data_IF_399609384237
#
_entry.id   IF_399609384237
#
_cell.length_a   1.000
_cell.length_b   1.000
_cell.length_c   1.000
_cell.angle_alpha   90.00
_cell.angle_beta   90.00
_cell.angle_gamma   90.00
#
_symmetry.space_group_name_H-M   'P 1'
#
loop_
_entity.id
_entity.type
_entity.pdbx_description
1 polymer ?
#
# COMPACT_ATOMS: atom_id res chain seq x y z
N UNK A 1 0.47 16.06 -27.87
CA UNK A 1 -1.17 16.25 -27.35
C UNK A 1 -0.82 17.70 -26.50
N UNK A 2 -1.58 18.93 -26.23
CA UNK A 2 -1.37 20.63 -25.95
C UNK A 2 -1.52 20.18 -23.98
N UNK A 3 -0.61 21.29 -23.90
CA UNK A 3 -0.72 21.19 -21.93
C UNK A 3 -2.22 21.17 -21.98
N UNK A 4 -3.01 22.34 -22.51
CA UNK A 4 -4.47 22.40 -22.03
C UNK A 4 -5.16 21.20 -22.04
N UNK A 5 -5.14 19.72 -22.41
CA UNK A 5 -5.93 18.98 -23.04
C UNK A 5 -5.12 17.68 -22.07
N UNK A 6 -4.34 17.65 -21.80
CA UNK A 6 -3.90 17.27 -20.45
C UNK A 6 -4.02 17.98 -19.29
N UNK A 7 -4.47 19.15 -19.08
CA UNK A 7 -4.51 19.95 -17.56
C UNK A 7 -6.50 19.38 -17.95
N UNK A 8 -7.07 19.47 -18.82
CA UNK A 8 -8.72 19.45 -19.04
C UNK A 8 -8.89 17.86 -18.48
N UNK A 9 -8.17 16.86 -19.33
CA UNK A 9 -8.63 15.15 -19.07
C UNK A 9 -7.73 14.64 -17.63
N UNK A 10 -6.91 15.31 -16.93
CA UNK A 10 -6.06 14.58 -15.90
C UNK A 10 -6.41 15.90 -14.67
N UNK A 11 -7.52 16.67 -14.83
CA UNK A 11 -7.73 17.65 -13.74
C UNK A 11 -8.27 17.06 -12.62
N UNK A 12 -8.27 16.11 -12.46
CA UNK A 12 -8.85 15.56 -11.04
C UNK A 12 -7.56 15.05 -10.57
N UNK A 13 -6.24 14.36 -11.48
CA UNK A 13 -5.53 13.83 -10.30
C UNK A 13 -4.22 15.21 -10.49
N UNK A 14 -4.32 15.98 -11.01
CA UNK A 14 -3.94 17.46 -10.33
C UNK A 14 -4.40 18.08 -8.91
N UNK A 15 -5.46 18.21 -8.90
CA UNK A 15 -6.30 18.04 -7.77
C UNK A 15 -6.10 17.52 -6.71
N UNK A 16 -5.80 15.81 -6.74
CA UNK A 16 -5.25 15.41 -6.01
C UNK A 16 -4.70 15.02 -5.26
N UNK A 17 -2.76 15.88 -6.35
CA UNK A 17 -1.93 16.30 -6.17
C UNK A 17 -1.76 17.85 -5.36
N UNK A 18 -2.33 18.69 -5.33
CA UNK A 18 -2.75 19.47 -4.44
C UNK A 18 -3.55 18.98 -3.42
N UNK A 19 -4.10 18.46 -3.02
CA UNK A 19 -4.61 17.58 -1.88
C UNK A 19 -3.47 17.55 -1.05
N UNK A 20 -2.81 16.46 -1.36
CA UNK A 20 -1.97 15.73 -0.92
C UNK A 20 -0.46 16.26 -0.21
N UNK A 21 -0.59 16.76 -1.21
CA UNK A 21 0.82 17.86 -0.69
C UNK A 21 0.40 19.21 -0.01
N UNK A 22 -0.86 19.95 0.06
CA UNK A 22 -1.34 20.87 1.26
C UNK A 22 -1.57 20.04 2.88
N UNK A 23 -2.53 18.58 2.63
CA UNK A 23 -2.42 17.61 3.33
C UNK A 23 -0.98 17.30 4.23
N UNK A 24 -0.26 17.05 3.65
CA UNK A 24 1.13 16.83 4.20
C UNK A 24 2.05 17.58 4.80
N UNK A 25 1.94 18.97 4.20
CA UNK A 25 2.31 20.00 4.43
C UNK A 25 1.52 20.48 5.87
N UNK A 26 0.79 20.46 5.79
CA UNK A 26 -0.55 20.71 7.51
C UNK A 26 0.02 19.42 8.14
N UNK A 27 0.08 18.24 7.96
CA UNK A 27 0.68 17.14 8.93
C UNK A 27 2.07 17.43 9.39
N UNK A 28 2.99 17.80 8.53
CA UNK A 28 4.16 18.01 8.96
C UNK A 28 4.92 19.16 10.02
N UNK A 29 3.68 19.85 9.44
CA UNK A 29 3.65 21.27 9.96
C UNK A 29 3.25 21.34 12.15
N UNK A 30 2.22 19.80 11.89
CA UNK A 30 1.85 19.45 13.20
C UNK A 30 2.98 18.60 13.90
N UNK A 31 3.61 18.01 13.18
CA UNK A 31 4.72 16.78 13.62
C UNK A 31 5.82 17.74 14.45
N UNK A 32 6.55 18.92 13.87
CA UNK A 32 7.51 19.69 13.89
C UNK A 32 6.59 20.57 15.12
N UNK A 33 5.68 20.96 14.97
CA UNK A 33 5.52 21.80 16.59
C UNK A 33 4.76 20.63 17.73
N UNK A 34 5.28 19.78 17.66
CA UNK A 34 5.15 18.26 18.38
C UNK A 34 6.47 17.81 18.58
N UNK A 35 7.62 18.64 18.12
CA UNK A 35 8.59 18.19 18.41
C UNK A 35 9.37 18.18 19.98
N UNK A 36 8.25 17.89 20.85
CA UNK A 36 8.32 17.41 22.32
C UNK A 36 8.35 16.02 22.42
N UNK A 37 7.56 15.15 21.60
CA UNK A 37 6.98 14.18 21.01
C UNK A 37 7.53 13.77 20.12
N UNK A 38 8.51 12.41 19.62
CA UNK A 38 8.49 11.65 18.56
C UNK A 38 6.93 10.59 18.54
N UNK A 39 6.96 11.43 16.95
CA UNK A 39 5.56 10.79 16.40
C UNK A 39 5.60 9.11 16.14
N UNK A 40 6.94 8.41 16.46
CA UNK A 40 7.03 6.97 16.37
C UNK A 40 6.92 6.92 17.99
N UNK A 41 6.57 7.20 18.74
CA UNK A 41 5.73 6.86 20.03
C UNK A 41 4.34 6.76 20.46
N UNK A 42 3.89 7.93 19.34
CA UNK A 42 2.66 7.87 19.21
C UNK A 42 1.86 6.64 18.82
N UNK A 43 3.01 5.52 18.04
CA UNK A 43 2.40 4.33 17.89
C UNK A 43 2.76 2.92 18.67
N UNK A 44 3.85 2.58 19.63
CA UNK A 44 4.54 2.33 20.38
C UNK A 44 3.26 1.84 21.81
N UNK A 45 3.09 0.59 21.78
CA UNK A 45 2.24 -0.17 22.38
C UNK A 45 2.29 -0.13 23.89
N UNK A 46 3.00 0.72 24.45
CA UNK A 46 3.29 0.84 25.83
C UNK A 46 2.64 1.74 26.53
N UNK A 47 1.60 2.74 25.70
CA UNK A 47 1.00 3.19 26.22
C UNK A 47 -0.02 2.75 27.42
N UNK A 48 0.34 3.77 28.74
CA UNK A 48 -0.66 3.52 29.65
C UNK A 48 -2.10 4.40 29.85
N UNK A 49 -3.29 4.45 30.55
CA UNK A 49 -3.91 5.40 30.87
C UNK A 49 -3.74 6.42 31.48
N UNK A 50 -2.63 6.67 31.35
CA UNK A 50 -1.74 8.03 32.09
C UNK A 50 -1.07 8.53 31.08
N UNK A 51 -0.59 7.67 29.74
CA UNK A 51 -0.11 8.73 28.84
C UNK A 51 -1.29 8.56 28.19
N UNK A 52 -2.04 8.41 27.61
CA UNK A 52 -3.26 8.51 27.09
C UNK A 52 -4.15 10.06 27.35
N UNK A 53 -3.57 10.19 28.43
CA UNK A 53 -4.10 11.89 29.29
C UNK A 53 -2.92 12.38 28.72
N UNK A 54 -1.84 12.44 28.94
CA UNK A 54 -0.54 13.38 28.16
C UNK A 54 -1.00 13.16 26.83
N UNK A 55 -0.72 12.41 26.53
CA UNK A 55 -1.02 12.75 24.63
C UNK A 55 -2.28 13.60 24.25
N UNK A 56 -3.73 13.39 24.76
CA UNK A 56 -4.74 13.96 24.67
C UNK A 56 -4.18 15.68 25.68
N UNK A 57 -3.52 15.86 26.46
CA UNK A 57 -2.82 17.08 26.96
C UNK A 57 -2.00 17.64 25.55
N UNK A 58 -0.61 17.05 25.59
CA UNK A 58 -0.17 17.40 24.58
C UNK A 58 -0.37 17.90 23.26
N UNK A 59 -1.44 17.14 22.21
CA UNK A 59 -2.25 17.23 21.18
C UNK A 59 -2.54 18.59 21.55
N UNK A 60 -3.25 18.91 22.98
CA UNK A 60 -3.94 19.65 23.18
C UNK A 60 -3.60 20.83 23.23
N UNK A 61 -1.88 20.93 24.23
CA UNK A 61 -0.99 22.02 24.29
C UNK A 61 -0.08 22.47 23.10
N UNK A 62 0.10 21.67 22.20
CA UNK A 62 0.60 21.99 21.05
C UNK A 62 -0.74 22.67 19.65
N UNK A 63 -1.50 22.24 19.93
CA UNK A 63 -2.55 22.80 19.14
C UNK A 63 -2.96 24.33 20.34
N UNK A 64 -2.97 24.62 21.63
CA UNK A 64 -3.21 25.55 22.14
C UNK A 64 -1.91 26.79 21.56
N UNK A 65 -0.72 25.95 21.42
CA UNK A 65 0.79 26.77 21.49
C UNK A 65 0.29 27.95 20.38
N UNK A 66 0.17 27.01 19.39
CA UNK A 66 -0.05 28.32 18.11
C UNK A 66 -1.27 27.67 17.48
N UNK A 67 -3.06 27.97 17.78
CA UNK A 67 -4.01 27.41 17.91
C UNK A 67 -4.47 28.22 15.70
N UNK A 68 -4.33 29.44 16.08
CA UNK A 68 -4.67 29.80 14.39
C UNK A 68 -3.43 29.48 13.31
N UNK A 69 -2.86 29.01 13.74
CA UNK A 69 -2.00 28.26 12.29
C UNK A 69 -2.02 26.94 11.73
N UNK A 70 -2.64 26.49 13.23
CA UNK A 70 -3.20 25.00 13.22
C UNK A 70 -4.39 24.29 12.77
N UNK A 71 -5.41 25.50 13.27
CA UNK A 71 -6.63 25.64 13.08
C UNK A 71 -6.73 25.88 11.36
N UNK A 72 -6.67 26.79 11.17
CA UNK A 72 -5.85 27.45 9.64
C UNK A 72 -5.62 26.19 8.69
N UNK A 73 -4.42 25.74 9.09
CA UNK A 73 -4.40 24.35 8.03
C UNK A 73 -5.31 23.15 7.70
N UNK A 74 -5.54 23.16 9.18
CA UNK A 74 -6.79 21.71 9.52
C UNK A 74 -8.03 22.18 8.74
N UNK A 75 -8.48 23.59 9.00
CA UNK A 75 -9.68 24.03 8.21
C UNK A 75 -9.26 23.96 6.71
N UNK A 76 -8.11 24.48 6.04
CA UNK A 76 -7.82 24.60 5.06
C UNK A 76 -8.30 23.70 3.69
N UNK A 77 -7.36 22.39 4.82
CA UNK A 77 -7.48 20.70 4.31
C UNK A 77 -8.97 20.08 4.51
N UNK A 78 -9.32 20.40 5.49
CA UNK A 78 -10.94 20.29 5.19
C UNK A 78 -11.59 20.93 4.30
N UNK A 79 -11.39 22.08 4.36
CA UNK A 79 -12.25 23.75 3.50
C UNK A 79 -11.83 22.22 2.03
N UNK A 80 -10.63 22.21 1.74
CA UNK A 80 -10.43 21.88 0.51
C UNK A 80 -10.76 20.62 0.03
N UNK A 81 -10.85 19.54 1.33
CA UNK A 81 -11.56 18.31 1.01
C UNK A 81 -13.27 18.25 0.54
N UNK A 82 -13.90 19.45 0.86
CA UNK A 82 -15.39 19.27 1.33
C UNK A 82 -16.02 20.27 -0.02
N UNK A 83 -14.99 20.98 -0.86
CA UNK A 83 -15.15 21.48 -2.15
C UNK A 83 -14.55 20.55 -2.65
N UNK A 84 -13.69 19.63 -2.66
CA UNK A 84 -13.09 18.33 -3.64
C UNK A 84 -14.75 17.48 -4.04
N UNK A 85 -15.23 17.34 -2.70
CA UNK A 85 -16.07 16.53 -2.59
C UNK A 85 -17.86 16.92 -3.11
N UNK A 86 -17.72 18.37 -3.16
CA UNK A 86 -18.64 19.18 -3.94
C UNK A 86 -18.26 19.23 -5.45
N UNK A 87 -17.55 18.80 -5.74
CA UNK A 87 -17.18 19.20 -7.15
C UNK A 87 -17.32 17.68 -7.78
N UNK A 88 -17.00 16.50 -6.79
CA UNK A 88 -17.55 15.41 -7.59
C UNK A 88 -19.21 15.18 -7.79
N UNK A 89 -19.55 15.82 -6.56
CA UNK A 89 -21.04 15.76 -6.47
C UNK A 89 -22.26 16.64 -7.26
N UNK A 90 -21.10 17.64 -7.74
CA UNK A 90 -21.74 18.55 -9.23
C UNK A 90 -21.50 17.98 -10.56
N UNK A 91 -20.29 17.58 -10.31
CA UNK A 91 -20.07 16.75 -11.76
C UNK A 91 -20.47 15.63 -12.05
N UNK A 92 -21.15 14.78 -11.11
CA UNK A 92 -21.63 13.65 -10.80
C UNK A 92 -23.15 13.69 -11.36
N UNK A 93 -23.75 14.50 -10.67
CA UNK A 93 -25.00 15.03 -11.05
C UNK A 93 -24.96 15.82 -12.52
N UNK A 94 -23.95 16.46 -13.02
CA UNK A 94 -23.65 16.90 -14.58
C UNK A 94 -23.52 15.72 -15.75
N UNK A 95 -22.87 14.45 -15.35
CA UNK A 95 -23.01 13.18 -15.56
C UNK A 95 -24.29 12.74 -15.63
N UNK A 96 -25.41 12.63 -14.94
CA UNK A 96 -26.23 11.92 -14.57
C UNK A 96 -26.89 12.45 -15.78
N UNK A 97 -27.12 13.98 -16.06
CA UNK A 97 -27.97 14.48 -17.06
C UNK A 97 -27.72 14.20 -18.47
N UNK A 98 -25.98 13.64 -18.29
CA UNK A 98 -25.67 14.09 -20.00
C UNK A 98 -25.93 11.98 -20.23
N UNK A 99 -25.63 10.93 -18.98
CA UNK A 99 -25.75 9.67 -19.41
C UNK A 99 -27.21 9.23 -19.77
N UNK A 100 -28.43 10.22 -19.67
CA UNK A 100 -29.81 9.95 -20.33
C UNK A 100 -29.80 9.76 -21.91
N UNK A 101 -28.63 9.97 -22.28
CA UNK A 101 -28.39 10.53 -23.76
C UNK A 101 -27.70 9.75 -24.70
N UNK A 102 -27.25 8.07 -24.31
CA UNK A 102 -26.41 7.38 -25.23
C UNK A 102 -26.99 5.91 -24.97
N UNK A 103 -26.99 5.40 -26.51
CA UNK A 103 -27.32 3.98 -26.34
C UNK A 103 -26.07 3.23 -25.95
N UNK A 104 -26.17 1.70 -25.20
CA UNK A 104 -25.64 0.80 -24.61
C UNK A 104 -24.20 0.59 -25.38
N UNK A 105 -22.97 0.54 -25.34
CA UNK A 105 -22.13 0.03 -25.77
C UNK A 105 -21.95 -1.26 -25.93
N UNK A 106 -21.79 -2.01 -26.45
CA UNK A 106 -21.31 -3.72 -26.27
C UNK A 106 -20.14 -4.12 -26.25
N UNK A 107 -19.97 -5.06 -24.74
CA UNK A 107 -18.08 -4.91 -24.61
C UNK A 107 -17.96 -6.28 -25.41
N UNK A 108 -17.34 -6.52 -26.29
CA UNK A 108 -16.86 -7.70 -26.79
C UNK A 108 -15.26 -6.98 -27.33
N UNK A 109 -14.42 -7.94 -26.66
CA UNK A 109 -13.19 -7.90 -27.77
C UNK A 109 -11.69 -8.91 -26.72
N UNK A 110 -11.28 -9.72 -27.07
CA UNK A 110 -10.24 -10.42 -27.01
C UNK A 110 -9.35 -10.50 -25.82
N UNK A 111 -9.24 -11.24 -24.88
CA UNK A 111 -7.44 -11.44 -24.13
C UNK A 111 -6.82 -10.99 -24.55
N UNK A 112 -5.74 -9.86 -24.51
CA UNK A 112 -5.20 -9.48 -25.64
C UNK A 112 -4.16 -8.44 -24.30
N UNK A 113 -2.51 -8.25 -24.80
CA UNK A 113 -2.01 -7.84 -23.80
C UNK A 113 -2.01 -6.20 -22.86
N UNK A 114 -1.69 -6.32 -22.10
CA UNK A 114 -2.25 -5.13 -20.79
C UNK A 114 -1.64 -3.75 -21.70
N UNK A 115 -3.07 -3.15 -21.61
CA UNK A 115 -3.14 -1.65 -22.26
C UNK A 115 -3.64 -0.37 -21.78
N UNK A 116 -2.67 -0.51 -20.50
CA UNK A 116 -2.92 0.23 -19.70
C UNK A 116 -0.83 0.62 -19.43
N UNK A 117 -0.49 1.77 -19.17
CA UNK A 117 1.02 1.97 -19.16
C UNK A 117 1.00 2.52 -17.91
N UNK A 118 2.47 3.54 -17.64
CA UNK A 118 2.75 4.38 -16.42
C UNK A 118 1.91 5.04 -16.12
N UNK A 119 1.12 5.96 -16.78
CA UNK A 119 0.32 6.67 -16.74
C UNK A 119 -0.84 6.33 -15.48
N UNK A 120 -1.73 5.30 -15.91
CA UNK A 120 -2.75 4.56 -15.18
C UNK A 120 -1.76 3.98 -14.08
N UNK A 121 -0.50 3.22 -13.64
CA UNK A 121 0.26 2.98 -12.37
C UNK A 121 0.34 4.47 -11.78
N UNK A 122 0.48 5.64 -12.25
CA UNK A 122 0.97 7.19 -11.61
C UNK A 122 -0.38 7.23 -11.01
N UNK A 123 -1.38 7.22 -11.49
CA UNK A 123 -2.90 7.45 -11.16
C UNK A 123 -3.35 6.94 -9.78
N UNK A 124 -2.92 5.34 -9.68
CA UNK A 124 -3.32 4.19 -8.92
C UNK A 124 -2.42 5.10 -7.59
N UNK A 125 -1.52 5.46 -7.72
CA UNK A 125 -0.31 5.50 -6.67
C UNK A 125 -0.98 7.05 -6.24
N UNK A 126 -1.12 7.76 -6.99
CA UNK A 126 -1.81 9.75 -6.37
C UNK A 126 -3.60 8.88 -5.99
N UNK A 127 -4.23 7.99 -6.13
CA UNK A 127 -5.25 7.93 -5.54
C UNK A 127 -4.95 7.16 -3.98
N UNK A 128 -4.12 6.01 -3.84
CA UNK A 128 -3.33 5.63 -2.59
C UNK A 128 -3.04 6.53 -1.64
N UNK A 129 -2.29 7.84 -2.20
CA UNK A 129 -1.45 8.69 -1.56
C UNK A 129 -2.41 9.88 -1.13
N UNK A 130 -3.67 9.86 -1.75
CA UNK A 130 -5.01 11.46 -1.12
C UNK A 130 -5.37 10.39 -0.45
N UNK A 131 -5.99 8.44 -0.19
CA UNK A 131 -6.41 8.02 0.76
C UNK A 131 -5.91 7.80 2.18
N UNK A 132 -4.33 7.63 1.91
CA UNK A 132 -3.62 8.19 3.36
C UNK A 132 -3.79 9.39 4.00
N UNK A 133 -3.17 10.19 2.94
CA UNK A 133 -4.01 11.73 3.84
C UNK A 133 -5.04 11.88 3.78
N UNK A 134 -6.18 11.46 3.44
CA UNK A 134 -7.62 11.56 4.17
C UNK A 134 -7.73 10.84 5.17
N UNK A 135 -6.88 9.86 5.43
CA UNK A 135 -7.19 8.86 6.39
C UNK A 135 -6.27 9.10 8.18
N UNK A 136 -5.30 9.99 7.01
CA UNK A 136 -4.65 10.63 8.27
C UNK A 136 -5.14 11.91 9.00
N UNK A 137 -5.54 12.77 8.48
CA UNK A 137 -6.44 13.83 9.32
C UNK A 137 -7.66 13.38 9.69
N UNK A 138 -8.61 12.26 9.16
CA UNK A 138 -9.51 11.96 9.68
C UNK A 138 -9.43 11.26 11.26
N UNK A 139 -8.18 10.64 11.09
CA UNK A 139 -8.06 10.01 12.55
C UNK A 139 -7.26 10.84 13.49
N UNK A 140 -6.96 12.49 13.20
CA UNK A 140 -6.49 13.27 13.61
C UNK A 140 -7.38 13.69 14.13
N UNK A 141 -8.51 14.25 13.54
CA UNK A 141 -10.07 14.71 13.41
C UNK A 141 -10.96 13.86 14.44
N UNK A 142 -10.99 12.84 14.91
CA UNK A 142 -11.34 12.13 15.30
C UNK A 142 -10.48 11.71 16.87
N UNK A 143 -9.35 11.83 16.55
CA UNK A 143 -8.96 11.92 17.88
C UNK A 143 -9.13 13.02 18.86
N UNK A 144 -9.18 14.12 18.66
CA UNK A 144 -9.58 15.29 19.13
C UNK A 144 -11.06 15.54 19.39
N UNK A 145 -12.30 15.29 18.37
CA UNK A 145 -13.33 15.39 18.89
C UNK A 145 -13.95 13.98 19.48
N UNK A 146 -13.46 12.92 19.00
CA UNK A 146 -14.27 11.36 19.63
C UNK A 146 -13.09 10.66 20.24
N UNK A 147 -12.87 10.79 21.16
CA UNK A 147 -11.40 9.98 21.65
C UNK A 147 -11.74 8.58 22.47
N UNK A 148 -12.75 8.42 22.15
CA UNK A 148 -13.48 6.66 23.04
C UNK A 148 -13.70 6.14 22.24
N UNK A 149 -14.35 6.47 20.45
CA UNK A 149 -14.44 5.89 19.34
C UNK A 149 -13.73 4.70 18.60
N UNK A 150 -12.06 5.28 18.71
CA UNK A 150 -11.17 5.01 18.09
C UNK A 150 -10.37 3.88 18.81
N UNK A 151 -10.36 3.07 17.57
CA UNK A 151 -9.31 1.68 18.05
C UNK A 151 -7.97 2.66 17.87
N UNK A 152 -7.10 1.73 18.51
CA UNK A 152 -5.86 2.04 19.16
C UNK A 152 -4.90 1.50 18.76
N UNK A 153 -3.33 1.68 19.19
CA UNK A 153 -2.28 0.78 18.70
C UNK A 153 -2.43 0.09 17.52
N UNK A 154 -1.60 -0.90 17.67
CA UNK A 154 -1.40 -1.52 15.94
C UNK A 154 -2.58 -2.04 15.38
N UNK A 155 -3.60 -2.17 15.88
CA UNK A 155 -4.56 -3.00 15.34
C UNK A 155 -5.27 -1.59 14.44
N UNK A 156 -5.06 -0.49 14.70
CA UNK A 156 -5.66 0.61 14.36
C UNK A 156 -5.00 0.64 12.87
N UNK A 157 -3.52 0.74 12.84
CA UNK A 157 -2.56 0.89 11.85
C UNK A 157 -3.11 -0.27 10.71
N UNK A 158 -3.42 -1.59 10.64
CA UNK A 158 -3.52 -2.36 10.17
C UNK A 158 -4.80 -2.31 9.59
N UNK A 159 -5.84 -1.97 10.34
CA UNK A 159 -7.22 -2.10 9.74
C UNK A 159 -6.68 -0.64 8.53
N UNK A 160 -6.10 0.51 8.99
CA UNK A 160 -5.96 1.64 8.06
C UNK A 160 -4.79 1.27 6.99
N UNK A 161 -4.00 0.60 6.90
CA UNK A 161 -3.44 -0.01 6.20
C UNK A 161 -4.10 -0.93 5.23
N UNK A 162 -5.18 -1.75 5.62
CA UNK A 162 -5.54 -2.46 4.88
C UNK A 162 -6.74 -2.03 4.12
N UNK A 163 -7.49 -0.65 4.44
CA UNK A 163 -8.08 0.05 4.01
C UNK A 163 -7.69 0.88 2.74
N UNK A 164 -6.22 1.18 3.36
CA UNK A 164 -5.47 1.51 1.50
C UNK A 164 -5.19 0.57 0.39
N UNK A 165 -4.92 -0.14 1.22
CA UNK A 165 -4.85 -1.77 -0.04
C UNK A 165 -6.11 -2.05 -1.02
N UNK A 166 -7.42 -2.01 -0.06
CA UNK A 166 -8.93 -2.08 -0.31
C UNK A 166 -8.73 -0.98 -1.56
N UNK A 167 -8.94 0.38 -1.29
CA UNK A 167 -8.34 1.22 -2.11
C UNK A 167 -7.45 1.51 -3.15
N UNK A 168 -6.32 1.13 -2.97
CA UNK A 168 -5.41 0.96 -4.34
C UNK A 168 -6.02 -0.56 -4.50
N UNK A 169 -6.65 -1.47 -5.06
CA UNK A 169 -6.64 -2.71 -5.45
C UNK A 169 -7.97 -2.40 -6.09
N UNK A 170 -9.24 -1.41 -5.62
CA UNK A 170 -10.58 -1.03 -6.10
C UNK A 170 -10.12 0.04 -7.22
N UNK A 171 -9.15 0.82 -6.93
CA UNK A 171 -8.69 1.57 -8.41
C UNK A 171 -8.00 1.18 -9.40
N UNK A 172 -7.29 -0.16 -9.37
CA UNK A 172 -6.73 -0.99 -10.23
C UNK A 172 -7.78 -1.75 -10.94
N UNK A 173 -9.00 -2.06 -9.99
CA UNK A 173 -10.00 -3.04 -10.67
C UNK A 173 -11.09 -1.61 -11.68
N UNK A 174 -11.41 -0.90 -11.63
CA UNK A 174 -11.96 0.48 -11.97
C UNK A 174 -11.31 0.97 -12.93
N UNK A 175 -9.45 1.12 -12.92
CA UNK A 175 -9.29 1.45 -13.95
C UNK A 175 -9.05 0.00 -15.42
N UNK A 176 -8.77 -1.04 -14.63
CA UNK A 176 -9.10 -2.16 -15.71
C UNK A 176 -10.03 -2.68 -16.20
N UNK A 177 -11.43 -2.54 -15.38
CA UNK A 177 -12.44 -3.66 -15.17
C UNK A 177 -13.63 -2.49 -16.08
N UNK A 178 -13.78 -1.30 -16.15
CA UNK A 178 -14.57 0.06 -16.40
C UNK A 178 -13.60 1.05 -17.27
N UNK A 179 -12.21 1.97 -17.39
CA UNK A 179 -11.91 2.30 -17.83
C UNK A 179 -11.38 2.19 -19.22
N UNK A 180 -10.73 1.02 -18.80
CA UNK A 180 -9.73 0.03 -20.07
C UNK A 180 -10.70 -1.19 -20.79
N UNK A 181 -12.04 -1.67 -20.02
CA UNK A 181 -12.83 -2.49 -20.44
C UNK A 181 -12.48 -3.96 -21.08
N UNK A 182 -11.28 -3.57 -20.10
CA UNK A 182 -10.91 -5.70 -19.77
C UNK A 182 -11.41 -6.36 -18.99
N UNK A 183 -11.32 -7.45 -18.46
CA UNK A 183 -11.65 -8.43 -17.74
C UNK A 183 -10.37 -8.95 -16.59
N UNK A 184 -11.17 -9.41 -15.32
CA UNK A 184 -10.02 -9.97 -14.58
C UNK A 184 -8.66 -10.87 -15.22
N UNK A 185 -9.35 -11.31 -15.87
CA UNK A 185 -8.27 -12.31 -16.85
C UNK A 185 -7.12 -11.13 -17.23
N UNK A 186 -7.40 -10.04 -17.28
CA UNK A 186 -6.23 -9.69 -18.20
C UNK A 186 -5.45 -8.93 -16.78
N UNK A 187 -5.20 -9.32 -16.01
CA UNK A 187 -4.41 -9.16 -14.60
C UNK A 187 -3.46 -10.62 -13.86
N UNK A 188 -4.29 -11.59 -14.92
CA UNK A 188 -3.96 -12.68 -14.52
C UNK A 188 -4.98 -13.42 -12.88
N UNK A 189 -5.66 -12.63 -13.05
CA UNK A 189 -6.78 -13.39 -12.04
C UNK A 189 -7.96 -14.35 -12.83
N UNK A 190 -7.62 -15.52 -12.65
CA UNK A 190 -8.32 -16.53 -13.36
C UNK A 190 -8.10 -18.05 -12.55
N UNK A 191 -9.70 -18.65 -12.78
CA UNK A 191 -9.67 -19.83 -11.80
C UNK A 191 -9.15 -20.91 -12.57
N UNK A 192 -8.82 -20.64 -14.05
CA UNK A 192 -8.37 -21.82 -14.71
C UNK A 192 -7.11 -22.57 -14.59
N UNK A 193 -7.40 -23.56 -14.75
CA UNK A 193 -6.30 -24.23 -13.73
C UNK A 193 -5.95 -24.06 -12.56
N UNK A 194 -6.71 -23.51 -11.62
CA UNK A 194 -6.21 -23.15 -10.28
C UNK A 194 -5.43 -24.08 -9.42
N UNK A 195 -5.66 -24.83 -9.34
CA UNK A 195 -4.64 -26.58 -8.74
C UNK A 195 -3.74 -26.47 -9.07
N UNK A 196 -3.34 -26.12 -10.94
CA UNK A 196 -1.90 -26.66 -11.51
C UNK A 196 -0.87 -25.16 -11.27
N UNK A 197 -1.74 -24.26 -10.94
CA UNK A 197 -0.85 -23.14 -10.73
C UNK A 197 -0.68 -22.79 -9.36
N UNK A 198 -1.65 -23.27 -8.11
CA UNK A 198 -1.14 -23.59 -6.47
C UNK A 198 0.05 -24.90 -6.54
N UNK A 199 -0.13 -25.71 -7.67
CA UNK A 199 1.07 -26.38 -7.80
C UNK A 199 2.57 -25.49 -8.49
N UNK A 200 2.74 -24.91 -9.33
CA UNK A 200 3.75 -24.29 -9.62
C UNK A 200 3.81 -23.42 -8.69
N UNK A 201 3.27 -22.79 -7.93
CA UNK A 201 3.31 -21.83 -6.87
C UNK A 201 4.23 -22.52 -5.89
N UNK A 202 4.04 -23.60 -5.55
CA UNK A 202 4.34 -24.24 -4.37
C UNK A 202 6.02 -24.58 -4.81
N UNK A 203 5.91 -25.13 -5.92
CA UNK A 203 7.26 -26.33 -6.56
C UNK A 203 8.04 -24.57 -7.24
N UNK A 204 7.80 -23.81 -7.41
CA UNK A 204 8.69 -23.00 -7.66
C UNK A 204 9.08 -22.05 -6.57
N UNK A 205 8.55 -21.99 -5.31
CA UNK A 205 8.62 -21.17 -3.69
C UNK A 205 9.64 -22.38 -2.95
N UNK A 206 9.51 -24.00 -3.46
CA UNK A 206 10.69 -24.95 -2.61
C UNK A 206 11.94 -24.67 -3.42
N UNK A 207 11.87 -24.96 -4.75
CA UNK A 207 12.86 -24.10 -5.81
C UNK A 207 13.75 -23.27 -5.30
N UNK A 208 13.30 -22.06 -5.16
CA UNK A 208 13.76 -20.97 -4.76
C UNK A 208 14.59 -20.76 -3.12
N UNK A 209 13.49 -21.48 -2.13
CA UNK A 209 14.09 -21.49 -0.71
C UNK A 209 15.67 -21.52 -0.67
N UNK A 210 16.20 -22.51 -1.47
CA UNK A 210 18.13 -22.37 -1.01
C UNK A 210 18.43 -21.31 -1.36
N UNK A 211 17.87 -20.67 -2.66
CA UNK A 211 19.09 -19.54 -3.31
C UNK A 211 18.54 -17.94 -2.78
N UNK A 212 17.24 -17.89 -2.10
CA UNK A 212 16.53 -16.99 -1.21
C UNK A 212 17.45 -17.23 0.42
N UNK A 213 18.01 -18.24 0.54
CA UNK A 213 18.37 -18.55 2.46
C UNK A 213 19.80 -18.29 1.72
N UNK A 214 20.60 -18.06 0.58
CA UNK A 214 22.14 -18.27 -0.05
C UNK A 214 22.19 -16.65 0.49
N UNK A 215 21.14 -15.91 -0.38
CA UNK A 215 21.43 -14.32 -0.53
C UNK A 215 20.86 -13.55 0.54
N UNK A 216 20.19 -13.98 1.29
CA UNK A 216 19.57 -13.56 2.56
C UNK A 216 21.16 -13.40 3.44
N UNK A 217 21.83 -15.00 3.67
CA UNK A 217 23.07 -15.12 4.41
C UNK A 217 24.13 -14.01 3.70
N UNK A 218 24.45 -14.29 2.66
CA UNK A 218 25.63 -13.22 1.93
C UNK A 218 25.23 -11.73 1.93
N UNK A 219 24.65 -11.34 2.09
CA UNK A 219 23.63 -10.00 2.56
C UNK A 219 24.28 -9.70 3.66
N UNK A 220 23.54 -10.63 4.75
CA UNK A 220 23.66 -10.73 6.29
C UNK A 220 25.69 -10.50 6.88
N UNK A 221 25.97 -11.15 5.99
CA UNK A 221 27.37 -11.53 6.59
C UNK A 221 28.62 -10.27 5.66
N UNK A 222 28.22 -9.69 4.47
CA UNK A 222 28.26 -8.46 4.11
C UNK A 222 27.90 -7.17 4.71
N UNK A 223 26.88 -6.88 5.73
CA UNK A 223 26.64 -6.06 6.09
C UNK A 223 27.20 -6.41 7.54
N UNK A 224 27.83 -7.50 8.42
CA UNK A 224 28.78 -7.64 9.34
C UNK A 224 30.09 -7.21 8.70
N UNK A 225 30.74 -7.30 7.93
CA UNK A 225 32.12 -7.61 7.24
C UNK A 225 32.24 -5.77 7.29
N UNK A 226 30.84 -5.41 6.79
CA UNK A 226 31.12 -3.98 6.64
C UNK A 226 31.32 -3.04 8.10
N UNK A 227 30.39 -3.83 9.03
CA UNK A 227 29.94 -2.84 10.01
C UNK A 227 28.61 -1.99 10.13
N UNK A 228 27.95 -2.39 8.97
CA UNK A 228 26.75 -1.24 9.02
C UNK A 228 25.29 -2.55 9.77
N UNK A 229 24.58 -1.40 10.86
CA UNK A 229 23.70 -1.97 11.86
C UNK A 229 22.78 -2.47 10.66
N UNK A 230 22.37 -3.80 10.89
CA UNK A 230 21.20 -4.38 10.70
C UNK A 230 19.97 -4.34 11.15
N UNK A 231 19.18 -3.07 10.51
CA UNK A 231 17.88 -2.57 11.37
C UNK A 231 16.66 -3.88 10.50
N UNK A 232 15.62 -4.50 11.77
CA UNK A 232 14.84 -5.00 10.92
C UNK A 232 14.15 -4.42 10.31
N UNK A 233 12.66 -5.04 9.75
CA UNK A 233 11.95 -4.20 8.90
C UNK A 233 11.10 -3.66 10.10
N UNK A 234 10.08 -2.98 9.89
CA UNK A 234 9.09 -2.26 11.15
C UNK A 234 8.49 -3.19 11.32
N UNK A 235 7.95 -3.81 10.59
CA UNK A 235 6.44 -4.88 10.62
C UNK A 235 6.73 -5.77 11.55
N UNK A 236 8.01 -6.51 11.21
CA UNK A 236 8.86 -7.35 12.43
C UNK A 236 8.94 -6.96 13.45
N UNK A 237 9.56 -5.75 14.16
CA UNK A 237 9.81 -5.16 15.24
C UNK A 237 7.86 -5.20 15.58
N UNK A 238 7.34 -4.60 15.20
CA UNK A 238 5.63 -4.51 15.98
C UNK A 238 5.16 -5.54 16.21
N UNK A 239 5.42 -6.64 15.11
CA UNK A 239 5.10 -7.85 15.72
C UNK A 239 5.72 -8.68 16.41
N UNK A 240 6.98 -8.41 16.66
CA UNK A 240 8.03 -9.29 18.10
C UNK A 240 7.34 -8.34 19.30
N UNK A 241 6.98 -7.01 19.34
CA UNK A 241 6.84 -6.67 20.50
C UNK A 241 5.11 -6.78 21.11
N UNK A 242 4.64 -7.19 19.76
CA UNK A 242 3.08 -7.12 19.98
C UNK A 242 2.33 -8.39 20.86
N UNK A 243 1.67 -7.78 22.08
CA UNK A 243 1.10 -8.79 22.93
C UNK A 243 -0.37 -8.73 23.07
N UNK A 244 -0.90 -8.09 22.41
CA UNK A 244 -2.54 -7.88 22.62
C UNK A 244 -3.25 -9.29 21.42
N UNK A 245 -3.53 -10.74 21.55
CA UNK A 245 -3.95 -11.60 20.98
C UNK A 245 -4.80 -11.24 19.71
N UNK A 246 -5.80 -10.64 19.27
CA UNK A 246 -6.50 -9.97 17.97
C UNK A 246 -5.51 -8.99 17.14
N UNK A 247 -4.78 -8.30 17.48
CA UNK A 247 -3.52 -7.21 16.87
C UNK A 247 -2.95 -8.44 16.14
N UNK A 248 -2.56 -9.11 17.38
CA UNK A 248 -0.94 -10.42 16.69
C UNK A 248 -2.13 -11.92 15.61
N UNK A 249 -2.92 -12.45 15.72
CA UNK A 249 -3.92 -12.69 14.86
C UNK A 249 -4.41 -12.08 13.73
N UNK A 250 -4.59 -10.65 13.44
CA UNK A 250 -5.36 -9.76 12.35
C UNK A 250 -3.54 -9.64 11.79
N UNK A 251 -2.43 -9.23 12.33
CA UNK A 251 -1.21 -9.03 11.64
C UNK A 251 -0.47 -10.36 11.10
N UNK A 252 -0.96 -11.40 11.97
CA UNK A 252 -0.25 -12.49 10.84
C UNK A 252 -1.06 -13.13 10.45
N UNK A 253 -2.48 -12.65 9.85
CA UNK A 253 -3.27 -13.08 8.39
C UNK A 253 -3.58 -12.21 7.62
N UNK A 254 -2.86 -10.79 8.04
CA UNK A 254 -2.62 -9.54 6.82
C UNK A 254 -1.40 -10.36 6.41
N UNK A 255 -0.75 -10.79 6.97
CA UNK A 255 1.20 -10.33 6.27
C UNK A 255 0.91 -11.21 5.72
N UNK A 256 0.67 -13.14 6.26
CA UNK A 256 0.41 -14.13 5.53
C UNK A 256 -0.13 -13.99 3.88
N UNK A 257 -1.52 -13.09 4.30
CA UNK A 257 -2.71 -13.51 3.45
C UNK A 257 -2.68 -12.47 2.25
N UNK A 258 -3.27 -11.43 3.27
CA UNK A 258 -4.21 -10.63 2.71
C UNK A 258 -3.26 -9.93 2.08
N UNK A 259 -2.39 -9.28 2.54
CA UNK A 259 -0.87 -8.09 1.98
C UNK A 259 -0.32 -8.52 0.79
N UNK A 260 0.34 -10.38 0.82
CA UNK A 260 0.40 -10.83 -0.26
C UNK A 260 -0.46 -10.80 -1.29
N UNK A 261 -1.67 -10.82 -1.51
CA UNK A 261 -2.20 -10.75 -2.17
C UNK A 261 -2.64 -9.46 -3.03
N UNK A 262 -3.32 -8.37 -2.40
CA UNK A 262 -3.05 -7.09 -2.60
C UNK A 262 -1.79 -6.93 -3.43
N UNK A 263 -0.55 -7.41 -2.82
CA UNK A 263 0.84 -7.00 -3.71
C UNK A 263 1.13 -7.37 -5.01
N UNK A 264 0.60 -8.88 -5.00
CA UNK A 264 0.48 -9.36 -6.39
C UNK A 264 -0.02 -9.14 -7.25
N UNK A 265 -1.55 -7.96 -6.96
CA UNK A 265 -2.46 -7.71 -8.14
C UNK A 265 -2.13 -6.43 -8.31
N UNK A 266 -1.29 -5.62 -7.69
CA UNK A 266 -0.80 -4.16 -7.88
C UNK A 266 0.71 -4.48 -8.84
N UNK A 267 1.68 -5.42 -8.14
CA UNK A 267 2.86 -5.47 -8.52
C UNK A 267 2.72 -6.48 -9.94
N UNK A 268 2.41 -7.46 -9.71
CA UNK A 268 2.05 -8.73 -11.23
C UNK A 268 0.95 -8.25 -12.12
N UNK A 269 0.07 -8.15 -11.73
CA UNK A 269 -1.31 -7.90 -12.15
C UNK A 269 -0.50 -6.48 -13.29
N UNK A 270 -0.73 -5.64 -12.28
CA UNK A 270 -1.04 -4.14 -12.87
C UNK A 270 0.48 -3.48 -13.13
N UNK A 271 1.37 -3.48 -12.75
CA UNK A 271 2.87 -2.72 -12.27
C UNK A 271 3.65 -3.55 -14.13
N UNK A 272 3.34 -4.84 -13.24
CA UNK A 272 4.86 -5.72 -14.29
C UNK A 272 3.91 -5.64 -15.36
N UNK A 273 2.65 -6.10 -15.71
CA UNK A 273 1.41 -6.24 -16.83
C UNK A 273 1.88 -4.83 -17.73
N UNK A 274 1.97 -3.87 -16.90
CA UNK A 274 2.21 -2.24 -17.81
C UNK A 274 3.90 -2.16 -18.46
N UNK A 275 4.47 -2.54 -17.65
CA UNK A 275 5.84 -2.17 -18.02
C UNK A 275 6.29 -3.39 -19.37
N UNK A 276 6.03 -4.41 -18.65
CA UNK A 276 6.40 -5.76 -20.04
C UNK A 276 6.55 -5.13 -21.26
N UNK A 277 5.18 -4.52 -21.80
CA UNK A 277 4.68 -4.28 -23.06
C UNK A 277 5.49 -3.21 -23.23
N UNK A 278 6.18 -2.34 -22.57
CA UNK A 278 6.99 -0.72 -22.90
C UNK A 278 8.84 -1.52 -22.40
N UNK A 279 9.06 -1.95 -22.55
CA UNK A 279 10.55 -2.54 -21.84
C UNK A 279 11.13 -3.86 -21.99
N UNK A 280 10.05 -4.46 -22.42
CA UNK A 280 9.98 -5.96 -22.42
C UNK A 280 10.23 -6.79 -21.26
N UNK A 281 10.09 -7.95 -21.34
CA UNK A 281 10.06 -9.10 -20.16
C UNK A 281 11.08 -8.57 -19.14
N UNK A 282 12.55 -8.94 -19.45
CA UNK A 282 13.55 -8.48 -19.03
C UNK A 282 13.35 -7.24 -18.28
N UNK A 283 12.66 -6.01 -18.61
CA UNK A 283 13.05 -4.66 -17.78
C UNK A 283 11.95 -4.83 -17.34
N UNK A 284 10.40 -5.26 -17.59
CA UNK A 284 9.59 -5.86 -16.70
C UNK A 284 9.88 -5.96 -15.44
N UNK A 285 10.68 -7.32 -15.75
CA UNK A 285 10.71 -8.08 -14.25
C UNK A 285 11.88 -7.15 -13.14
N UNK A 286 12.30 -6.51 -13.49
CA UNK A 286 13.75 -6.31 -12.56
C UNK A 286 13.18 -4.80 -12.32
N UNK A 287 12.52 -3.77 -13.04
CA UNK A 287 11.87 -2.54 -12.82
C UNK A 287 10.81 -3.01 -11.76
N UNK A 288 9.51 -3.55 -12.07
CA UNK A 288 8.59 -4.21 -11.07
C UNK A 288 9.27 -4.98 -9.71
N UNK A 289 10.08 -5.65 -10.44
CA UNK A 289 10.71 -6.29 -8.25
C UNK A 289 11.42 -5.22 -7.59
N UNK A 290 12.24 -4.32 -8.54
CA UNK A 290 12.74 -3.44 -7.36
C UNK A 290 12.22 -2.37 -7.35
N UNK A 291 10.82 -1.84 -8.02
CA UNK A 291 9.74 -1.28 -7.46
C UNK A 291 9.46 -1.66 -5.99
N UNK A 292 8.87 -3.01 -6.04
CA UNK A 292 8.54 -3.70 -5.06
C UNK A 292 9.48 -3.33 -3.65
N UNK A 293 10.74 -4.12 -4.22
CA UNK A 293 11.68 -4.08 -3.15
C UNK A 293 12.11 -2.31 -2.19
N UNK A 294 12.06 -1.53 -3.27
CA UNK A 294 11.88 0.00 -2.66
C UNK A 294 10.66 0.47 -1.68
N UNK A 295 9.12 0.35 -2.22
CA UNK A 295 8.64 0.54 -0.96
C UNK A 295 8.62 -0.32 0.19
N UNK A 296 9.08 -1.35 0.38
CA UNK A 296 9.25 -1.79 1.51
C UNK A 296 10.36 -0.91 2.81
N UNK A 297 11.04 0.17 1.91
CA UNK A 297 12.00 1.11 2.69
C UNK A 297 13.16 0.40 4.07
N UNK A 298 13.95 -0.97 3.55
CA UNK A 298 14.41 -1.15 4.43
C UNK A 298 15.87 -1.83 3.77
N UNK A 299 16.68 -1.47 4.22
CA UNK A 299 18.26 -1.48 3.37
C UNK A 299 18.38 -2.58 3.19
N UNK A 300 18.67 -3.13 4.78
CA UNK A 300 19.31 -4.65 4.64
C UNK A 300 18.32 -5.47 4.07
N UNK A 301 17.05 -5.44 4.19
CA UNK A 301 15.83 -6.32 3.20
C UNK A 301 15.96 -6.22 1.99
N UNK A 302 16.60 -5.12 1.19
CA UNK A 302 16.42 -4.60 -0.19
C UNK A 302 16.70 -6.02 -1.06
N UNK A 303 18.37 -6.28 -0.61
CA UNK A 303 18.35 -7.54 -2.04
C UNK A 303 17.45 -8.63 -1.74
N UNK A 304 17.51 -8.91 -0.04
CA UNK A 304 16.04 -10.37 -0.16
C UNK A 304 14.75 -10.00 -0.76
N UNK A 305 14.06 -9.02 -0.63
CA UNK A 305 12.76 -8.85 -0.97
C UNK A 305 13.09 -8.35 -2.78
N UNK A 306 14.15 -7.85 -3.24
CA UNK A 306 14.33 -7.66 -4.84
C UNK A 306 14.45 -9.09 -5.43
N UNK A 307 14.99 -10.24 -4.77
CA UNK A 307 15.26 -11.35 -5.38
C UNK A 307 14.30 -12.45 -4.73
N UNK A 308 13.18 -12.02 -4.22
CA UNK A 308 11.61 -12.44 -4.52
C UNK A 308 10.87 -11.41 -5.67
N UNK A 309 10.99 -10.41 -5.29
CA UNK A 309 10.42 -9.72 -6.47
C UNK A 309 10.66 -10.36 -8.04
N UNK A 310 11.96 -10.37 -8.23
CA UNK A 310 12.14 -11.05 -9.88
C UNK A 310 11.84 -12.55 -9.49
N UNK A 311 11.62 -13.28 -8.79
CA UNK A 311 11.03 -14.67 -8.71
C UNK A 311 9.37 -14.13 -8.52
N UNK A 312 8.65 -13.75 -8.24
CA UNK A 312 7.29 -13.66 -8.24
C UNK A 312 6.98 -13.62 -9.58
N UNK A 313 7.61 -12.47 -10.41
CA UNK A 313 7.41 -11.71 -11.47
C UNK A 313 7.64 -12.75 -12.84
N UNK A 314 9.06 -13.44 -12.85
CA UNK A 314 9.13 -14.65 -13.03
C UNK A 314 8.18 -15.82 -13.34
N UNK A 315 7.49 -16.45 -12.24
CA UNK A 315 6.82 -17.29 -12.13
C UNK A 315 5.30 -16.83 -12.69
N UNK A 316 4.84 -15.82 -12.49
CA UNK A 316 3.63 -15.20 -13.40
C UNK A 316 4.19 -14.76 -14.83
N UNK A 317 4.87 -14.69 -15.20
CA UNK A 317 5.04 -14.58 -16.71
C UNK A 317 5.66 -15.89 -17.27
N UNK A 318 5.60 -16.94 -16.54
CA UNK A 318 5.69 -18.23 -17.12
C UNK A 318 4.41 -19.04 -17.32
N UNK A 319 3.18 -18.55 -15.78
CA UNK A 319 1.87 -19.17 -15.69
C UNK A 319 0.58 -18.13 -16.41
N UNK A 320 1.37 -16.85 -16.33
CA UNK A 320 0.18 -16.06 -17.00
C UNK A 320 -0.93 -15.94 -15.46
N UNK A 321 -0.55 -16.47 -14.64
CA UNK A 321 -1.71 -16.78 -13.79
C UNK A 321 -1.37 -16.19 -12.25
N UNK A 322 -1.75 -15.09 -11.53
CA UNK A 322 -1.38 -14.52 -10.38
C UNK A 322 -1.70 -15.15 -9.25
N UNK A 323 -2.24 -16.88 -9.22
CA UNK A 323 -2.75 -17.53 -8.09
C UNK A 323 -1.22 -18.73 -7.64
N UNK A 324 -0.30 -18.68 -8.83
CA UNK A 324 1.15 -19.28 -8.94
C UNK A 324 1.85 -17.81 -7.96
N UNK A 325 1.75 -16.98 -8.19
CA UNK A 325 2.59 -15.65 -7.50
C UNK A 325 2.34 -15.69 -6.40
N UNK A 326 0.88 -15.79 -6.18
CA UNK A 326 0.33 -15.20 -4.72
C UNK A 326 0.75 -16.38 -4.10
N UNK A 327 0.72 -17.79 -4.73
CA UNK A 327 0.59 -18.97 -3.51
C UNK A 327 2.38 -19.13 -3.29
N UNK A 328 3.27 -18.53 -4.05
CA UNK A 328 4.71 -18.08 -3.64
C UNK A 328 5.07 -17.26 -2.74
N UNK A 329 4.24 -16.16 -2.98
CA UNK A 329 4.04 -15.04 -1.82
C UNK A 329 3.90 -15.24 -0.87
N UNK A 330 1.96 -16.16 -0.94
CA UNK A 330 1.81 -16.33 0.74
C UNK A 330 2.55 -17.63 1.39
N UNK A 331 3.40 -18.31 1.09
CA UNK A 331 4.24 -19.61 1.68
C UNK A 331 5.80 -18.87 1.96
N UNK A 332 6.00 -17.94 1.04
CA UNK A 332 7.26 -16.79 1.78
C UNK A 332 6.85 -16.54 3.39
N UNK A 333 5.71 -15.90 3.06
CA UNK A 333 6.07 -14.75 4.28
C UNK A 333 5.22 -15.56 5.55
N UNK A 334 4.37 -16.79 5.26
CA UNK A 334 4.04 -17.37 6.22
C UNK A 334 5.62 -18.40 6.73
N UNK A 335 6.47 -18.89 6.08
CA UNK A 335 8.01 -19.34 6.45
C UNK A 335 8.41 -18.26 7.17
N UNK A 336 8.53 -16.74 6.84
CA UNK A 336 9.05 -16.08 7.66
C UNK A 336 7.86 -15.73 8.81
N UNK A 337 6.76 -16.04 8.67
CA UNK A 337 6.13 -15.37 10.16
C UNK A 337 6.46 -16.54 11.27
N UNK A 338 6.26 -17.65 10.56
CA UNK A 338 6.86 -19.07 11.38
C UNK A 338 8.13 -18.53 12.14
N UNK A 339 9.15 -18.61 11.58
CA UNK A 339 10.36 -18.25 12.49
C UNK A 339 9.85 -17.09 13.27
N UNK A 340 9.26 -16.21 12.60
CA UNK A 340 9.03 -15.36 13.70
C UNK A 340 8.91 -15.16 15.21
N UNK A 341 7.77 -15.97 14.95
CA UNK A 341 6.67 -16.47 15.84
C UNK A 341 7.23 -17.83 16.76
N UNK A 342 8.35 -18.01 16.42
CA UNK A 342 9.08 -19.39 16.99
C UNK A 342 10.21 -18.01 17.97
N UNK A 343 10.71 -17.46 17.06
CA UNK A 343 11.83 -16.49 17.78
C UNK A 343 10.97 -15.67 18.70
N UNK A 344 10.63 -15.16 18.93
CA UNK A 344 9.43 -14.80 19.83
C UNK A 344 9.19 -15.36 21.00
N UNK A 345 8.89 -16.21 20.80
CA UNK A 345 8.43 -17.85 21.96
C UNK A 345 9.36 -18.39 22.24
N UNK A 346 10.94 -17.87 22.34
CA UNK A 346 12.09 -18.29 22.91
C UNK A 346 12.80 -17.13 23.87
N UNK A 347 12.72 -15.61 23.03
CA UNK A 347 12.83 -14.77 23.54
C UNK A 347 12.15 -14.18 24.70
N UNK A 348 11.05 -14.56 24.84
CA UNK A 348 9.94 -14.49 26.32
C UNK A 348 9.76 -15.11 27.50
#
# INVERSE_FOLDING_TARGET
>A
MKLKEIIIREKLYLFLLAFIILANFSLYSVSKALEAVPISKIFDKEISSEEDAIFNENIIKAVTSKPIIYMAFLMLSMGFLLLFLAGIIIDGLFLCDKIQDRESIAITQAVGKADWGILEICKVIIIFFFAESVAALFTIGAALFLPNIILRGNIQLMVIATVLDVVAVGAIFYFVLIVKKRNMNSLGLTAKNFFLNVKYGITAYIGLVPIFLVVTIAVAVIFKVLNIPVEPQKVVEILKKEEDMPSLIYMCFFTSLLGPVMEEIFFRGFVYGALKNRIGILGGVLVSAAFFAYVHANLASFVPILSLGILLAYIYEKTGSLVSSITAHIMHNSAMLVVLLFLKSVSN
#
